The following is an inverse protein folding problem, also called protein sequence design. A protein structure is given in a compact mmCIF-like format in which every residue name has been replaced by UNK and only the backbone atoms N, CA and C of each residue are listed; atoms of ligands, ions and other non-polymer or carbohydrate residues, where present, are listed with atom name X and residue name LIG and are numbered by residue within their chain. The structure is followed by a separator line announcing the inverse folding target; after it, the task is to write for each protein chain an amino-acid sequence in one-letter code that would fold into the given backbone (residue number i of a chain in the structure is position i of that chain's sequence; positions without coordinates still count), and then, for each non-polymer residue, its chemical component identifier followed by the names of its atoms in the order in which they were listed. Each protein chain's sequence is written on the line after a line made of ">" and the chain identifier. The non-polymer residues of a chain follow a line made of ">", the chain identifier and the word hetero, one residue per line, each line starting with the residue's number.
data_IF_837633275882
#
_entry.id   IF_837633275882
#
_cell.length_a   1.000
_cell.length_b   1.000
_cell.length_c   1.000
_cell.angle_alpha   90.00
_cell.angle_beta   90.00
_cell.angle_gamma   90.00
#
_symmetry.space_group_name_H-M   'P 1'
#
loop_
_entity.id
_entity.type
_entity.pdbx_description
1 polymer ?
#
# COMPACT_ATOMS: atom_id res chain seq x y z
N UNK A 1 -6.38 -7.08 -8.76
CA UNK A 1 -5.58 -7.54 -10.19
C UNK A 1 -4.95 -7.57 -11.53
N UNK A 2 -4.29 -7.45 -11.65
CA UNK A 2 -3.78 -7.59 -13.21
C UNK A 2 -2.51 -8.22 -13.91
N UNK A 3 -2.25 -8.53 -14.83
CA UNK A 3 -0.95 -9.07 -15.85
C UNK A 3 -0.34 -7.78 -16.05
N UNK A 4 1.09 -7.80 -15.83
CA UNK A 4 2.31 -7.22 -16.49
C UNK A 4 2.98 -7.74 -17.30
N UNK A 5 4.14 -6.86 -17.72
CA UNK A 5 4.99 -7.73 -18.38
C UNK A 5 5.79 -8.92 -17.70
N UNK A 6 5.68 -8.51 -16.60
CA UNK A 6 6.72 -9.32 -15.90
C UNK A 6 6.35 -10.47 -14.08
N UNK A 7 4.98 -9.94 -14.19
CA UNK A 7 4.11 -10.77 -13.34
C UNK A 7 2.92 -10.53 -13.32
N UNK A 8 2.13 -9.78 -11.83
CA UNK A 8 1.03 -10.04 -11.49
C UNK A 8 0.80 -8.76 -10.44
N UNK A 9 0.37 -7.58 -10.35
CA UNK A 9 0.29 -6.66 -9.78
C UNK A 9 -1.01 -6.47 -8.63
N UNK A 10 -1.35 -6.20 -7.51
CA UNK A 10 -3.00 -5.33 -7.56
C UNK A 10 -2.61 -4.08 -7.23
N UNK A 11 -3.67 -3.30 -7.22
CA UNK A 11 -4.12 -1.71 -6.98
C UNK A 11 -5.48 -2.25 -5.95
N UNK A 12 -5.11 -1.54 -4.97
CA UNK A 12 -6.24 -1.08 -4.09
C UNK A 12 -7.08 0.94 -4.50
N UNK A 13 -8.34 0.81 -4.56
CA UNK A 13 -9.12 1.39 -4.81
C UNK A 13 -9.83 1.96 -4.13
N UNK A 14 -9.85 3.86 -3.39
CA UNK A 14 -10.61 4.04 -2.95
C UNK A 14 -12.47 3.68 -3.00
N UNK A 15 -13.29 4.50 -2.28
CA UNK A 15 -14.52 4.23 -2.93
C UNK A 15 -14.50 4.86 -4.35
N UNK A 16 -14.18 6.16 -4.64
CA UNK A 16 -14.52 7.02 -5.82
C UNK A 16 -13.64 6.54 -6.83
N UNK A 17 -12.75 5.50 -7.17
CA UNK A 17 -12.03 4.69 -7.83
C UNK A 17 -10.93 5.31 -8.12
N UNK A 18 -10.20 5.86 -7.32
CA UNK A 18 -8.45 6.22 -7.05
C UNK A 18 -7.89 5.09 -6.57
N UNK A 19 -6.94 4.77 -7.63
CA UNK A 19 -5.79 3.75 -6.70
C UNK A 19 -4.95 4.76 -5.64
N UNK A 20 -5.13 4.42 -4.83
CA UNK A 20 -4.57 4.32 -3.60
C UNK A 20 -3.11 3.58 -2.69
N UNK A 21 -3.07 2.85 -3.62
CA UNK A 21 -1.49 1.64 -3.32
C UNK A 21 -1.61 1.19 -3.89
N UNK A 22 -0.85 0.78 -4.25
CA UNK A 22 0.05 -0.79 -5.69
C UNK A 22 1.15 -1.40 -4.84
N UNK A 23 0.77 -2.86 -5.26
CA UNK A 23 1.81 -3.32 -5.08
C UNK A 23 2.89 -3.75 -5.45
N UNK A 24 4.18 -4.66 -5.09
CA UNK A 24 5.29 -4.93 -6.23
C UNK A 24 4.33 -5.97 -6.62
N UNK A 25 5.36 -6.52 -7.78
CA UNK A 25 5.44 -7.62 -8.89
C UNK A 25 5.11 -9.13 -8.67
N UNK A 26 4.60 -9.74 -8.51
CA UNK A 26 4.32 -11.10 -7.80
C UNK A 26 4.34 -11.90 -8.90
N UNK A 27 4.96 -13.46 -9.46
CA UNK A 27 5.24 -14.29 -10.00
C UNK A 27 3.86 -15.07 -10.59
N UNK A 28 3.08 -15.29 -9.35
CA UNK A 28 2.03 -15.88 -9.13
C UNK A 28 0.93 -15.49 -8.89
N UNK A 29 -0.03 -15.69 -9.29
CA UNK A 29 -1.36 -15.13 -8.59
C UNK A 29 -1.68 -15.53 -7.65
N UNK A 30 -1.30 -16.70 -7.26
CA UNK A 30 -1.19 -17.25 -5.91
C UNK A 30 -0.77 -16.24 -4.92
N UNK A 31 0.77 -15.56 -5.28
CA UNK A 31 1.27 -14.84 -4.41
C UNK A 31 0.73 -13.63 -4.21
N UNK A 32 -0.05 -13.31 -5.60
CA UNK A 32 -0.35 -11.69 -5.41
C UNK A 32 -1.62 -11.99 -4.80
N UNK A 33 -2.52 -12.88 -4.54
CA UNK A 33 -3.74 -13.26 -3.70
C UNK A 33 -3.25 -12.70 -2.10
N UNK A 34 -2.40 -13.96 -1.79
CA UNK A 34 -1.81 -13.89 -0.25
C UNK A 34 -1.34 -12.05 -0.09
N UNK A 35 -0.96 -11.58 -0.81
CA UNK A 35 -0.43 -9.88 -1.00
C UNK A 35 -1.64 -9.49 -0.64
N UNK A 36 -2.86 -9.54 -1.27
CA UNK A 36 -4.23 -8.76 -0.95
C UNK A 36 -4.95 -9.02 0.53
N UNK A 37 -4.54 -10.49 0.55
CA UNK A 37 -4.90 -10.84 2.11
C UNK A 37 -4.49 -10.31 3.07
N UNK A 38 -2.53 -10.33 2.72
CA UNK A 38 -1.98 -9.54 4.11
C UNK A 38 -2.10 -7.70 4.28
N UNK A 39 -2.23 -7.17 3.20
CA UNK A 39 -2.89 -5.68 2.79
C UNK A 39 -4.16 -5.33 3.76
N UNK A 40 -5.25 -6.61 3.91
CA UNK A 40 -6.52 -6.41 3.79
C UNK A 40 -6.60 -6.64 6.20
N UNK A 41 -5.42 -7.60 5.85
CA UNK A 41 -5.67 -8.21 7.48
C UNK A 41 -4.38 -6.99 8.35
N UNK A 42 -3.25 -6.38 7.61
CA UNK A 42 -2.56 -5.32 8.41
C UNK A 42 -2.94 -4.09 8.26
N UNK A 43 -3.90 -3.10 7.32
CA UNK A 43 -4.06 -2.11 7.32
C UNK A 43 -4.21 -1.54 8.51
N UNK A 44 -5.16 -2.21 8.77
CA UNK A 44 -6.35 -1.49 10.03
C UNK A 44 -5.79 -1.60 11.07
N UNK A 45 -4.63 -2.71 11.61
CA UNK A 45 -3.83 -2.63 12.71
C UNK A 45 -2.88 -2.00 12.25
N UNK A 46 -2.28 -1.64 11.30
CA UNK A 46 -0.66 -1.11 11.17
C UNK A 46 -0.58 -0.03 12.08
N UNK A 47 0.28 0.48 12.90
CA UNK A 47 0.96 1.82 13.32
C UNK A 47 1.21 2.75 12.25
N UNK A 48 1.74 3.83 12.77
CA UNK A 48 2.30 4.96 11.73
C UNK A 48 3.54 5.51 12.27
N UNK A 49 4.41 5.43 11.38
CA UNK A 49 6.18 6.08 11.52
C UNK A 49 6.15 6.73 10.67
N UNK A 50 6.12 8.13 10.95
CA UNK A 50 6.67 9.43 10.19
C UNK A 50 8.05 9.75 9.82
N UNK A 51 8.73 9.09 8.89
CA UNK A 51 10.11 9.27 8.73
C UNK A 51 10.29 10.56 8.30
N UNK A 52 9.27 11.66 7.81
CA UNK A 52 9.77 13.28 7.46
C UNK A 52 10.13 14.23 8.62
N UNK A 53 9.73 13.38 9.93
CA UNK A 53 10.20 13.95 10.86
C UNK A 53 11.72 13.91 11.47
N UNK A 54 12.25 14.82 12.19
CA UNK A 54 14.22 14.86 12.18
C UNK A 54 14.32 13.52 13.74
N UNK A 55 13.40 13.77 14.57
CA UNK A 55 13.71 12.73 15.24
C UNK A 55 12.06 11.84 15.37
N UNK A 56 12.07 11.32 14.69
CA UNK A 56 10.75 9.89 14.36
C UNK A 56 11.05 9.15 15.45
N UNK A 57 10.16 8.34 15.22
CA UNK A 57 10.10 7.13 17.04
C UNK A 57 9.40 6.42 15.58
N UNK A 58 10.68 5.28 15.93
CA UNK A 58 10.09 3.54 15.45
C UNK A 58 9.29 2.79 15.87
N UNK A 59 8.14 2.40 15.08
CA UNK A 59 7.23 0.97 15.61
C UNK A 59 7.91 0.46 14.78
N UNK A 60 6.54 -0.75 15.64
CA UNK A 60 7.01 -2.49 15.26
C UNK A 60 6.08 -2.37 14.20
N UNK A 61 6.24 -3.69 12.82
CA UNK A 61 5.85 -4.24 12.07
C UNK A 61 4.43 -4.58 12.63
N UNK A 62 3.23 -4.38 11.98
CA UNK A 62 3.09 -3.70 10.85
C UNK A 62 3.07 -2.30 10.83
N UNK A 63 3.58 -2.15 9.73
CA UNK A 63 3.13 -0.07 10.30
C UNK A 63 3.09 0.27 8.85
N UNK A 64 2.46 1.48 8.50
CA UNK A 64 2.40 2.63 7.62
C UNK A 64 4.07 3.65 8.03
N UNK A 65 4.93 3.25 6.73
CA UNK A 65 5.78 4.36 6.89
C UNK A 65 5.46 5.94 6.32
N UNK A 66 5.18 6.80 6.72
CA UNK A 66 5.72 8.31 5.54
C UNK A 66 6.86 9.02 5.57
N UNK A 67 7.34 9.28 3.93
CA UNK A 67 8.86 9.01 3.96
C UNK A 67 8.76 10.54 3.15
N UNK A 68 9.97 11.04 2.48
CA UNK A 68 10.17 12.66 1.63
C UNK A 68 10.71 11.31 0.53
N UNK A 69 10.45 10.95 -0.58
CA UNK A 69 11.31 10.68 -1.84
C UNK A 69 12.32 11.56 -2.11
N UNK A 70 12.79 10.86 -3.34
CA UNK A 70 14.48 11.49 -3.31
C UNK A 70 13.81 12.86 -4.61
N UNK A 71 12.35 13.18 -5.35
CA UNK A 71 11.39 14.06 -6.07
C UNK A 71 10.96 15.18 -5.09
N UNK A 72 11.43 14.83 -3.68
CA UNK A 72 10.44 15.86 -2.57
C UNK A 72 8.94 15.78 -2.29
N UNK A 73 8.28 14.13 -3.06
CA UNK A 73 7.20 13.82 -2.89
C UNK A 73 7.03 13.13 -1.17
N UNK A 74 5.75 13.23 -1.15
CA UNK A 74 5.75 12.35 0.55
C UNK A 74 5.00 12.00 -0.50
N UNK A 75 5.16 10.22 0.14
CA UNK A 75 4.62 8.95 0.11
C UNK A 75 4.97 7.88 1.31
N UNK A 76 4.07 7.08 1.51
CA UNK A 76 4.15 6.07 2.46
C UNK A 76 3.84 4.44 1.49
N UNK A 77 4.48 3.64 2.92
CA UNK A 77 4.30 1.84 1.98
C UNK A 77 3.89 1.62 3.32
N UNK A 78 3.36 0.60 3.16
CA UNK A 78 2.66 -0.59 4.20
C UNK A 78 3.87 -1.97 4.90
N UNK A 79 3.85 -2.48 5.81
CA UNK A 79 4.47 -3.14 6.12
C UNK A 79 3.97 -4.21 6.39
N UNK A 80 4.03 -5.46 6.16
CA UNK A 80 3.55 -6.56 7.08
C UNK A 80 4.62 -7.53 8.21
N UNK A 81 3.82 -7.92 8.88
CA UNK A 81 4.53 -8.57 10.52
C UNK A 81 5.49 -8.12 9.84
N UNK A 82 6.05 -9.40 9.03
CA UNK A 82 7.53 -10.05 8.51
C UNK A 82 8.47 -8.69 8.33
N UNK A 83 7.86 -7.38 7.80
CA UNK A 83 8.67 -6.34 7.48
C UNK A 83 8.56 -6.11 6.18
N UNK A 84 8.11 -6.58 5.48
CA UNK A 84 7.94 -6.97 3.80
C UNK A 84 7.47 -6.17 3.32
N UNK A 85 7.59 -4.81 2.33
CA UNK A 85 6.96 -3.95 1.75
C UNK A 85 5.57 -4.57 0.90
N UNK A 86 4.52 -4.55 1.28
CA UNK A 86 3.31 -5.33 0.99
C UNK A 86 2.31 -4.17 -0.26
N UNK A 87 2.50 -2.79 -0.19
CA UNK A 87 2.12 -1.84 -0.97
C UNK A 87 2.72 0.14 -0.49
N UNK A 88 2.54 0.07 -2.07
CA UNK A 88 3.43 1.80 -1.72
C UNK A 88 1.95 2.72 -2.71
N UNK A 89 2.45 3.95 -2.14
CA UNK A 89 1.76 4.90 -2.52
C UNK A 89 2.25 5.54 -3.51
N UNK A 90 1.39 6.44 -4.28
CA UNK A 90 2.01 7.66 -5.40
C UNK A 90 2.59 8.27 -4.77
N UNK A 91 3.03 9.72 -5.16
CA UNK A 91 3.89 10.67 -4.34
C UNK A 91 2.87 11.99 -4.32
N UNK A 92 2.46 12.37 -3.48
CA UNK A 92 1.98 13.61 -2.70
C UNK A 92 2.85 14.50 -2.54
N UNK A 93 2.40 15.86 -3.62
CA UNK A 93 2.83 17.20 -3.26
C UNK A 93 2.44 17.80 -1.46
N UNK A 94 1.75 17.06 -0.88
CA UNK A 94 1.44 17.83 0.78
C UNK A 94 1.47 16.67 1.16
N UNK A 95 1.95 16.58 2.43
CA UNK A 95 2.48 15.57 3.24
C UNK A 95 0.67 15.15 4.00
N UNK A 96 -0.25 16.23 4.27
CA UNK A 96 -1.69 16.17 4.72
C UNK A 96 -2.20 14.89 3.72
N UNK A 97 -2.09 15.23 2.19
CA UNK A 97 -2.58 14.23 0.84
C UNK A 97 -2.55 13.07 1.30
N UNK A 98 -0.84 12.68 1.43
CA UNK A 98 -0.21 11.41 1.75
C UNK A 98 -0.55 10.73 3.11
N UNK A 99 -1.22 11.56 4.04
CA UNK A 99 -1.60 11.20 5.25
C UNK A 99 -2.80 10.56 5.19
N UNK A 100 -3.69 11.62 4.27
CA UNK A 100 -5.08 10.80 4.05
C UNK A 100 -5.27 9.60 3.12
N UNK A 101 -4.65 9.77 2.41
CA UNK A 101 -4.15 8.12 1.51
C UNK A 101 -3.95 7.03 2.41
N UNK A 102 -3.14 6.99 3.27
CA UNK A 102 -3.10 6.19 4.55
C UNK A 102 -4.32 5.50 5.02
N UNK A 103 -5.44 6.82 5.96
CA UNK A 103 -6.44 6.91 6.50
C UNK A 103 -7.45 5.64 5.54
N UNK A 104 -7.10 6.20 4.02
CA UNK A 104 -8.24 5.88 2.84
C UNK A 104 -7.98 4.27 2.72
N UNK A 105 -6.54 4.04 2.88
CA UNK A 105 -6.15 2.42 3.14
C UNK A 105 -6.32 1.73 3.97
N UNK A 106 -6.36 2.40 5.37
CA UNK A 106 -6.85 1.96 6.67
C UNK A 106 -8.79 1.10 6.36
N UNK A 107 -9.20 2.66 6.24
CA UNK A 107 -10.85 2.13 5.65
C UNK A 107 -11.36 1.03 4.42
N UNK A 108 -10.48 1.14 3.39
CA UNK A 108 -11.00 0.57 1.97
C UNK A 108 -10.42 -0.89 2.33
N UNK A 109 -9.37 -1.19 3.12
CA UNK A 109 -8.93 -2.57 2.81
C UNK A 109 -9.63 -3.62 3.21
N UNK A 110 -9.74 -3.50 4.46
CA UNK A 110 -10.76 -4.68 4.88
C UNK A 110 -11.58 -5.14 4.18
N UNK A 111 -12.68 -4.02 3.26
CA UNK A 111 -13.65 -4.64 3.03
C UNK A 111 -13.79 -4.75 1.36
N UNK A 112 -12.79 -4.30 1.16
CA UNK A 112 -12.29 -4.66 -0.51
C UNK A 112 -12.67 -5.37 -1.06
N UNK A 113 -13.39 -5.32 -2.28
CA UNK A 113 -13.63 -7.01 -3.10
C UNK A 113 -12.93 -7.34 -3.94
N UNK A 114 -11.66 -8.70 -4.18
CA UNK A 114 -10.90 -8.59 -5.51
C UNK A 114 -11.88 -8.47 -6.51
N UNK A 115 -10.96 -7.52 -7.62
CA UNK A 115 -11.54 -8.08 -8.89
C UNK A 115 -10.15 -8.86 -9.67
N UNK A 116 -10.91 -9.69 -10.34
CA UNK A 116 -9.90 -10.61 -10.86
C UNK A 116 -9.40 -9.74 -12.34
N UNK A 117 -8.47 -9.26 -13.43
CA UNK A 117 -8.77 -9.00 -14.59
C UNK A 117 -7.63 -9.75 -14.81
N UNK A 118 -6.61 -10.63 -14.30
CA UNK A 118 -5.43 -11.48 -14.94
C UNK A 118 -6.02 -12.14 -16.26
N UNK A 119 -7.44 -12.57 -16.94
CA UNK A 119 -7.46 -13.00 -18.16
C UNK A 119 -8.03 -12.38 -19.08
N UNK A 120 -7.98 -10.61 -19.18
CA UNK A 120 -8.23 -9.50 -19.87
C UNK A 120 -6.79 -9.33 -20.09
N UNK A 121 -6.81 -9.11 -21.66
CA UNK A 121 -5.56 -8.46 -22.47
C UNK A 121 -5.45 -6.77 -22.73
#
# INVERSE_FOLDING_TARGET
>A
MRKTDTGIVFHLKAGNGEIIATSEVYKSKASCLNGIESIKENAPKAKLEDQTLEHFEKVTNPKFVIYTAKDESFRFHLTAVNGEIIAVSQGYTAKQSCADGIHSVRENAPAAIVQDDTDKE
#
